data_IF_002525709417
#
_entry.id   IF_002525709417
#
_cell.length_a   1.000
_cell.length_b   1.000
_cell.length_c   1.000
_cell.angle_alpha   90.00
_cell.angle_beta   90.00
_cell.angle_gamma   90.00
#
_symmetry.space_group_name_H-M   'P 1'
#
loop_
_entity.id
_entity.type
_entity.pdbx_description
1 polymer ?
#
# COMPACT_ATOMS: atom_id res chain seq x y z
N UNK A 1 -9.96 11.88 8.23
CA UNK A 1 -8.66 11.05 7.62
C UNK A 1 -7.79 11.36 8.56
N UNK A 2 -6.91 10.73 9.52
CA UNK A 2 -5.72 11.49 9.95
C UNK A 2 -4.54 11.63 9.41
N UNK A 3 -3.68 12.24 9.32
CA UNK A 3 -3.02 13.59 8.64
C UNK A 3 -1.51 12.40 9.01
N UNK A 4 -1.59 12.06 10.01
CA UNK A 4 -0.37 11.20 10.59
C UNK A 4 -0.16 9.79 9.80
N UNK A 5 -1.22 9.30 8.96
CA UNK A 5 -0.83 8.27 8.50
C UNK A 5 0.12 8.49 6.87
N UNK A 6 0.50 9.51 6.67
CA UNK A 6 1.43 9.84 5.61
C UNK A 6 3.10 9.91 5.85
N UNK A 7 3.01 10.20 6.82
CA UNK A 7 4.48 10.70 8.04
C UNK A 7 5.40 9.92 8.21
N UNK A 8 5.30 8.49 7.74
CA UNK A 8 6.22 7.32 8.07
C UNK A 8 6.34 6.65 6.81
N UNK A 9 6.28 7.11 5.45
CA UNK A 9 6.53 6.86 4.49
C UNK A 9 7.86 6.30 4.33
N UNK A 10 8.50 5.38 5.02
CA UNK A 10 9.58 5.29 4.77
C UNK A 10 9.89 4.70 2.99
N UNK A 11 10.52 5.62 2.19
CA UNK A 11 11.55 5.28 1.19
C UNK A 11 11.95 3.78 1.27
N UNK A 12 11.14 2.59 0.28
CA UNK A 12 11.90 1.84 0.07
C UNK A 12 12.92 1.61 -0.95
N UNK A 13 14.24 1.65 -0.34
CA UNK A 13 15.14 1.66 -1.20
C UNK A 13 15.47 0.69 -2.41
N UNK A 14 15.02 -0.41 -2.06
CA UNK A 14 15.24 -1.47 -3.56
C UNK A 14 14.18 -1.30 -4.38
N UNK A 15 14.41 -1.96 -5.24
CA UNK A 15 13.67 -2.34 -6.66
C UNK A 15 12.63 -3.10 -6.49
N UNK A 16 11.24 -2.89 -6.74
CA UNK A 16 9.96 -3.09 -6.18
C UNK A 16 9.79 -4.73 -7.23
N UNK A 17 9.42 -5.63 -6.26
CA UNK A 17 9.90 -7.02 -7.53
C UNK A 17 7.96 -6.79 -8.40
N UNK A 18 7.82 -7.12 -9.69
CA UNK A 18 6.28 -7.30 -10.03
C UNK A 18 6.43 -8.86 -9.75
N UNK A 19 4.89 -8.34 -9.31
CA UNK A 19 4.34 -9.90 -9.15
C UNK A 19 3.11 -9.82 -9.73
N UNK A 20 2.71 -10.73 -10.14
CA UNK A 20 0.77 -10.90 -10.68
C UNK A 20 0.26 -11.45 -9.02
N UNK A 21 -0.33 -10.81 -8.53
CA UNK A 21 -1.45 -11.10 -7.25
C UNK A 21 -2.31 -10.75 -7.60
N UNK A 22 -3.60 -11.80 -6.99
CA UNK A 22 -5.29 -11.30 -6.79
C UNK A 22 -5.48 -10.71 -5.80
N UNK A 23 -6.50 -10.20 -5.78
CA UNK A 23 -6.91 -9.30 -4.88
C UNK A 23 -8.83 -9.19 -4.72
N UNK A 24 -9.26 -8.93 -3.73
CA UNK A 24 -10.74 -8.99 -3.57
C UNK A 24 -11.11 -7.89 -4.90
N UNK A 25 -12.17 -7.63 -5.63
CA UNK A 25 -12.61 -6.88 -6.10
C UNK A 25 -13.08 -5.84 -5.92
N UNK A 26 -13.63 -5.96 -4.49
CA UNK A 26 -13.87 -4.76 -3.31
C UNK A 26 -13.05 -4.22 -3.25
N UNK A 27 -11.67 -4.74 -2.72
CA UNK A 27 -10.54 -4.12 -2.24
C UNK A 27 -9.80 -3.48 -3.52
N UNK A 28 -9.84 -3.96 -5.04
CA UNK A 28 -9.26 -3.02 -5.99
C UNK A 28 -10.68 -1.44 -6.18
N UNK A 29 -11.44 -1.91 -6.11
CA UNK A 29 -12.27 -0.72 -6.19
C UNK A 29 -12.26 0.20 -5.33
N UNK A 30 -12.22 0.10 -4.15
CA UNK A 30 -11.92 0.85 -2.69
C UNK A 30 -10.64 1.66 -2.97
N UNK A 31 -9.60 0.84 -3.81
CA UNK A 31 -8.18 1.86 -4.10
C UNK A 31 -8.20 2.52 -5.24
N UNK A 32 -8.79 1.96 -6.42
CA UNK A 32 -9.24 2.79 -7.46
C UNK A 32 -9.79 3.99 -7.40
N UNK A 33 -11.00 4.20 -6.65
CA UNK A 33 -12.04 5.21 -6.12
C UNK A 33 -11.10 6.43 -5.62
N UNK A 34 -9.89 6.15 -5.03
CA UNK A 34 -8.75 6.93 -4.34
C UNK A 34 -7.76 7.74 -5.78
N UNK A 35 -8.36 7.50 -6.91
CA UNK A 35 -7.57 7.78 -8.08
C UNK A 35 -5.89 7.29 -8.52
N UNK A 36 -5.17 8.41 -9.62
CA UNK A 36 -4.19 7.80 -9.79
C UNK A 36 -2.61 7.33 -8.47
N UNK A 37 -2.71 6.25 -8.79
CA UNK A 37 -1.57 5.98 -7.76
C UNK A 37 -1.95 4.88 -6.86
N UNK A 38 -3.79 3.94 -6.87
CA UNK A 38 -3.72 3.54 -6.62
C UNK A 38 -3.08 2.33 -5.54
N UNK A 39 -2.16 1.57 -6.64
CA UNK A 39 -0.73 0.52 -6.71
C UNK A 39 -0.08 1.06 -6.08
N UNK A 40 0.17 2.32 -5.36
CA UNK A 40 1.31 2.64 -4.54
C UNK A 40 0.72 2.67 -3.27
N UNK A 41 -0.72 2.82 -3.04
CA UNK A 41 -1.29 2.89 -1.91
C UNK A 41 -1.64 1.56 -1.26
N UNK A 42 -1.44 0.32 -1.76
CA UNK A 42 -1.92 -0.71 -1.63
C UNK A 42 -0.71 -1.44 -0.91
N UNK A 43 0.31 -0.70 -2.12
CA UNK A 43 1.73 -1.48 -1.23
C UNK A 43 2.12 -0.68 -0.36
N UNK A 44 1.67 0.49 -0.08
CA UNK A 44 2.04 1.05 1.39
C UNK A 44 1.04 0.76 2.42
N UNK A 45 0.06 0.21 2.11
CA UNK A 45 -1.22 -0.50 3.43
C UNK A 45 -0.21 -1.61 3.55
N UNK A 46 0.01 -2.85 2.87
CA UNK A 46 0.64 -3.57 3.17
C UNK A 46 2.01 -3.50 3.45
N UNK A 47 3.02 -2.95 3.69
CA UNK A 47 3.97 -2.53 3.85
C UNK A 47 3.93 -2.42 5.58
N UNK A 48 2.55 -1.64 5.72
CA UNK A 48 2.54 -1.21 7.23
C UNK A 48 2.46 -2.29 8.10
N UNK A 49 0.95 -3.08 7.12
CA UNK A 49 0.69 -4.35 7.93
C UNK A 49 2.10 -4.84 8.09
N UNK A 50 3.10 -5.60 7.06
CA UNK A 50 4.72 -5.79 7.67
C UNK A 50 5.36 -5.57 8.55
N UNK A 51 5.47 -4.20 8.72
CA UNK A 51 6.21 -3.48 9.70
C UNK A 51 5.78 -3.38 11.24
N UNK A 52 4.19 -3.84 10.94
CA UNK A 52 3.80 -4.25 12.72
C UNK A 52 3.88 -5.72 13.18
N UNK A 53 3.69 -6.78 11.98
CA UNK A 53 3.93 -8.07 12.47
C UNK A 53 4.98 -8.59 12.52
N UNK A 54 6.19 -7.57 12.04
CA UNK A 54 7.59 -8.36 12.18
C UNK A 54 8.69 -7.47 13.41
N UNK A 55 7.80 -7.18 14.06
CA UNK A 55 8.08 -6.85 15.65
C UNK A 55 8.04 -7.98 17.37
#
# INVERSE_FOLDING_TARGET
MDKDFFKKAVLWPGTKKQLTLRLDPDVIDFFKKQGRGYQTTINAVLRKYVEAHMR
#
